data_IF_566751862539
#
_entry.id   IF_566751862539
#
_cell.length_a   1.000
_cell.length_b   1.000
_cell.length_c   1.000
_cell.angle_alpha   90.00
_cell.angle_beta   90.00
_cell.angle_gamma   90.00
#
_symmetry.space_group_name_H-M   'P 1'
#
loop_
_entity.id
_entity.type
_entity.pdbx_description
1 polymer ?
#
# COMPACT_ATOMS: atom_id res chain seq x y z
N UNK A 1 4.86 -9.38 -5.09
CA UNK A 1 3.58 -9.07 -4.93
C UNK A 1 3.81 -7.56 -5.05
N UNK A 2 4.23 -6.77 -4.46
CA UNK A 2 5.08 -5.08 -4.93
C UNK A 2 4.93 -4.95 -5.83
N UNK A 3 5.95 -5.65 -6.53
CA UNK A 3 6.36 -5.00 -7.82
C UNK A 3 5.30 -5.04 -8.90
N UNK A 4 4.43 -6.16 -9.09
CA UNK A 4 3.73 -6.51 -9.90
C UNK A 4 2.76 -5.37 -9.50
N UNK A 5 2.05 -5.22 -8.14
CA UNK A 5 0.90 -4.07 -8.06
C UNK A 5 1.46 -2.92 -8.54
N UNK A 6 2.64 -2.59 -8.27
CA UNK A 6 3.59 -1.28 -9.10
C UNK A 6 4.01 -1.03 -10.18
N UNK A 7 4.16 -2.12 -11.04
CA UNK A 7 3.74 -2.30 -12.30
C UNK A 7 2.14 -1.70 -13.30
N UNK A 8 1.42 -2.35 -12.15
CA UNK A 8 -0.02 -2.39 -13.04
C UNK A 8 -0.41 -1.02 -12.43
N UNK A 9 0.35 0.22 -11.65
CA UNK A 9 0.07 1.19 -11.48
C UNK A 9 0.20 2.13 -12.86
N UNK A 10 1.29 1.76 -13.57
CA UNK A 10 1.87 2.67 -14.57
C UNK A 10 1.15 2.10 -15.85
N UNK A 11 0.35 0.72 -16.16
CA UNK A 11 -1.01 -0.10 -16.74
C UNK A 11 -2.13 0.48 -16.73
N UNK A 12 -2.31 0.69 -15.88
CA UNK A 12 -4.07 1.22 -15.54
C UNK A 12 -4.30 2.07 -14.54
N UNK A 13 -3.56 3.20 -14.79
CA UNK A 13 -3.57 4.40 -14.13
C UNK A 13 -5.30 5.20 -13.48
N UNK A 14 -6.09 4.77 -14.89
CA UNK A 14 -7.61 5.12 -15.11
C UNK A 14 -8.38 4.10 -13.81
N UNK A 15 -7.98 3.21 -13.72
CA UNK A 15 -8.65 2.42 -12.51
C UNK A 15 -7.81 2.62 -11.17
N UNK A 16 -7.36 3.33 -10.59
CA UNK A 16 -7.00 3.63 -9.48
C UNK A 16 -7.82 5.20 -9.14
N UNK A 17 -7.42 6.05 -10.46
CA UNK A 17 -7.84 7.47 -9.96
C UNK A 17 -8.76 7.80 -9.11
N UNK A 18 -10.49 7.14 -9.48
CA UNK A 18 -11.29 7.35 -8.59
C UNK A 18 -11.37 7.65 -6.95
N UNK A 19 -10.06 6.74 -6.69
CA UNK A 19 -10.19 6.15 -5.52
C UNK A 19 -8.69 7.27 -4.48
N UNK A 20 -7.84 8.46 -5.02
CA UNK A 20 -7.56 8.90 -4.43
C UNK A 20 -8.18 10.56 -3.91
N UNK A 21 -8.25 10.85 -2.73
CA UNK A 21 -8.99 11.65 -2.13
C UNK A 21 -8.80 13.16 -2.74
N UNK A 22 -9.86 13.65 -3.15
CA UNK A 22 -9.88 14.59 -3.81
C UNK A 22 -9.00 16.28 -3.59
N UNK A 23 -9.27 15.90 -2.03
CA UNK A 23 -7.76 16.51 -1.07
C UNK A 23 -6.28 17.16 -2.06
N UNK A 24 -5.93 15.77 -2.73
CA UNK A 24 -4.79 15.79 -3.79
C UNK A 24 -4.45 16.06 -4.84
N UNK A 25 -5.69 16.16 -5.59
CA UNK A 25 -5.90 17.84 -6.55
C UNK A 25 -5.09 16.71 -7.70
N UNK A 26 -3.94 15.90 -8.07
CA UNK A 26 -3.58 15.36 -9.17
C UNK A 26 -3.79 13.81 -8.86
N UNK A 27 -4.81 12.97 -9.04
CA UNK A 27 -4.40 11.85 -8.99
C UNK A 27 -3.46 10.98 -9.41
N UNK A 28 -3.76 11.16 -10.89
CA UNK A 28 -2.39 10.65 -12.00
C UNK A 28 -0.81 10.49 -11.39
N UNK A 29 -0.57 11.81 -10.65
CA UNK A 29 0.45 12.08 -10.20
C UNK A 29 1.22 10.87 -8.61
N UNK A 30 -0.18 11.08 -7.70
CA UNK A 30 0.09 10.11 -6.54
C UNK A 30 0.06 8.63 -7.01
N UNK A 31 -0.84 8.42 -8.08
CA UNK A 31 -0.53 6.51 -8.32
C UNK A 31 0.91 6.97 -9.25
N UNK A 32 1.48 7.43 -9.98
CA UNK A 32 2.48 7.33 -10.17
C UNK A 32 3.64 6.63 -9.29
N UNK A 33 3.65 8.50 -8.34
CA UNK A 33 4.49 8.44 -7.17
C UNK A 33 4.75 6.83 -6.46
N UNK A 34 3.36 6.68 -6.04
CA UNK A 34 3.39 5.41 -5.34
C UNK A 34 3.75 4.39 -6.17
N UNK A 35 3.33 4.17 -7.11
CA UNK A 35 4.04 3.17 -7.68
C UNK A 35 5.74 2.91 -7.97
N UNK A 36 6.40 4.19 -7.79
CA UNK A 36 7.41 4.03 -7.85
C UNK A 36 7.86 3.88 -6.68
N UNK A 37 7.04 3.60 -5.82
CA UNK A 37 7.89 3.45 -4.75
C UNK A 37 7.36 2.51 -4.10
N UNK A 38 6.88 1.67 -4.69
CA UNK A 38 6.13 0.00 -4.34
C UNK A 38 7.28 -0.72 -5.01
N UNK A 39 7.45 -0.26 -5.94
CA UNK A 39 9.16 -0.59 -6.91
C UNK A 39 10.45 -0.82 -5.96
N UNK A 40 10.80 0.11 -5.63
CA UNK A 40 12.15 0.88 -5.05
C UNK A 40 11.71 -0.15 -3.75
N UNK A 41 10.52 -0.24 -3.06
CA UNK A 41 10.96 -0.66 -1.88
C UNK A 41 10.46 -2.21 -1.87
N UNK A 42 9.89 -2.69 -2.99
CA UNK A 42 9.88 -4.07 -3.06
C UNK A 42 11.43 -4.86 -3.61
N UNK A 43 11.80 -3.90 -4.13
CA UNK A 43 13.45 -4.36 -4.47
C UNK A 43 14.76 -4.14 -3.13
N UNK A 44 14.23 -2.79 -2.54
CA UNK A 44 15.41 -2.76 -0.91
C UNK A 44 14.97 -3.73 -0.30
N UNK A 45 13.80 -4.73 0.10
CA UNK A 45 13.66 -4.91 1.00
C UNK A 45 14.16 -6.33 0.51
N UNK A 46 14.86 -7.23 -0.38
CA UNK A 46 15.59 -8.10 -0.66
C UNK A 46 16.93 -7.67 -0.41
N UNK A 47 17.39 -6.25 -0.07
CA UNK A 47 18.69 -6.23 0.46
C UNK A 47 18.99 -6.61 1.71
N UNK A 48 19.88 -6.96 2.41
CA UNK A 48 20.07 -7.28 3.80
C UNK A 48 20.36 -6.16 4.66
N UNK A 49 21.46 -5.31 4.07
CA UNK A 49 21.42 -3.51 4.84
C UNK A 49 20.58 -2.67 4.40
N UNK A 50 19.87 -2.96 3.74
CA UNK A 50 18.58 -2.43 3.83
C UNK A 50 17.01 -2.63 4.28
N UNK A 51 17.11 -3.18 4.49
CA UNK A 51 15.63 -4.43 4.89
C UNK A 51 14.77 -3.52 6.48
N UNK A 52 15.64 -2.73 7.17
CA UNK A 52 15.01 -2.50 8.06
C UNK A 52 14.23 -1.07 7.94
N UNK A 53 14.77 -0.36 6.50
CA UNK A 53 14.96 0.95 6.06
C UNK A 53 14.10 0.45 5.22
N UNK A 54 13.67 -0.46 4.19
CA UNK A 54 13.21 -0.96 3.11
C UNK A 54 11.21 -1.24 3.51
N UNK A 55 11.08 -2.05 5.06
CA UNK A 55 9.88 -2.47 5.86
C UNK A 55 9.67 -1.38 6.12
N UNK A 56 9.86 -0.22 6.75
CA UNK A 56 9.79 0.86 7.45
C UNK A 56 9.06 1.64 6.52
N UNK A 57 9.42 1.63 5.11
CA UNK A 57 8.86 2.56 4.18
C UNK A 57 7.58 1.91 3.53
N UNK A 58 7.84 0.47 3.34
CA UNK A 58 6.48 -0.32 3.29
C UNK A 58 5.46 -0.12 3.96
N UNK A 59 5.93 -0.34 5.12
CA UNK A 59 4.96 0.25 5.97
C UNK A 59 4.28 1.46 5.99
N UNK A 60 4.85 2.59 6.08
CA UNK A 60 4.50 3.38 5.50
C UNK A 60 3.27 4.03 4.29
N UNK A 61 4.01 3.40 3.38
CA UNK A 61 3.32 3.19 1.91
C UNK A 61 1.83 2.18 1.90
N UNK A 62 1.69 1.25 2.50
CA UNK A 62 0.61 0.90 2.56
C UNK A 62 -0.25 1.59 3.84
N UNK A 63 -0.12 2.40 4.72
CA UNK A 63 -0.63 3.07 5.42
C UNK A 63 -1.61 4.01 4.55
N UNK A 64 -0.74 4.94 3.99
CA UNK A 64 -0.89 5.79 2.36
C UNK A 64 -1.84 5.29 1.49
N UNK A 65 -2.04 4.14 1.28
CA UNK A 65 -2.38 3.37 -0.03
C UNK A 65 -3.82 3.39 0.61
N UNK A 66 -3.69 2.50 1.86
CA UNK A 66 -5.05 2.38 2.71
C UNK A 66 -6.00 3.63 3.04
N UNK A 67 -5.51 4.44 3.15
CA UNK A 67 -6.05 5.97 3.23
C UNK A 67 -7.13 6.13 1.66
N UNK A 68 -6.40 5.76 0.94
CA UNK A 68 -7.29 6.00 -0.45
C UNK A 68 -8.30 4.65 -0.63
N UNK A 69 -7.81 3.53 -0.44
CA UNK A 69 -8.58 2.50 0.36
C UNK A 69 -10.08 2.96 0.90
N UNK A 70 -9.68 3.75 2.08
CA UNK A 70 -10.84 4.22 3.23
C UNK A 70 -11.31 4.99 2.67
N UNK A 71 -11.54 5.99 1.49
CA UNK A 71 -12.20 6.95 0.61
C UNK A 71 -13.02 6.44 0.19
N UNK A 72 -12.60 5.47 -0.56
CA UNK A 72 -13.46 4.58 -1.26
C UNK A 72 -14.49 4.38 -0.55
N UNK A 73 -14.25 3.19 0.78
CA UNK A 73 -15.25 2.81 1.34
C UNK A 73 -16.21 4.29 2.11
N UNK A 74 -15.38 5.18 2.46
CA UNK A 74 -16.73 6.10 3.23
C UNK A 74 -17.22 6.89 2.22
N UNK A 75 -17.02 6.70 0.81
CA UNK A 75 -17.74 7.45 -0.40
C UNK A 75 -17.95 6.68 -1.26
N UNK A 76 -18.35 5.24 -1.13
CA UNK A 76 -18.90 4.35 -1.75
C UNK A 76 -18.47 4.40 -3.52
N UNK A 77 -17.42 4.69 -3.82
CA UNK A 77 -16.81 5.21 -5.02
C UNK A 77 -17.17 3.35 -5.58
N UNK A 78 -17.09 3.39 -6.99
CA UNK A 78 -16.80 2.38 -7.82
C UNK A 78 -15.41 2.62 -8.17
N UNK A 79 -15.22 1.42 -8.69
CA UNK A 79 -13.96 1.01 -9.03
C UNK A 79 -14.18 -0.20 -10.09
N UNK A 80 -13.66 0.52 -11.33
CA UNK A 80 -14.01 -0.51 -12.88
C UNK A 80 -15.23 -0.56 -12.97
N UNK A 81 -16.21 0.52 -12.33
CA UNK A 81 -17.65 -0.06 -12.56
C UNK A 81 -18.33 -1.10 -11.35
N UNK A 82 -17.41 -1.55 -10.52
CA UNK A 82 -18.09 -2.25 -9.84
C UNK A 82 -17.88 -1.47 -8.41
N UNK A 83 -18.89 -1.67 -7.64
CA UNK A 83 -19.63 -0.82 -5.77
C UNK A 83 -18.81 -2.68 -5.38
N UNK A 84 -17.69 -2.10 -4.16
CA UNK A 84 -17.60 -3.59 -3.17
C UNK A 84 -18.44 -3.35 -2.30
N UNK A 85 -18.74 -4.58 -1.81
CA UNK A 85 -19.56 -4.62 -0.11
C UNK A 85 -18.36 -4.16 0.81
N UNK A 86 -19.25 -4.19 1.76
CA UNK A 86 -18.61 -3.85 3.17
C UNK A 86 -17.78 -4.73 3.63
N UNK A 87 -18.12 -6.20 3.06
CA UNK A 87 -17.46 -7.49 3.89
C UNK A 87 -16.11 -7.21 2.79
N UNK A 88 -16.00 -6.87 1.67
CA UNK A 88 -14.96 -6.81 0.62
C UNK A 88 -13.81 -5.54 1.24
N UNK A 89 -14.31 -4.67 1.77
CA UNK A 89 -13.58 -3.51 2.02
C UNK A 89 -12.98 -3.71 3.51
N UNK A 90 -13.55 -4.67 4.47
CA UNK A 90 -13.01 -5.25 5.75
C UNK A 90 -12.19 -6.37 5.48
N UNK A 91 -12.27 -6.93 4.45
CA UNK A 91 -11.22 -7.90 3.95
C UNK A 91 -10.13 -7.46 3.58
N UNK A 92 -10.06 -6.29 2.63
CA UNK A 92 -9.12 -5.15 2.41
C UNK A 92 -8.00 -4.79 3.61
N UNK A 93 -8.86 -4.60 4.44
CA UNK A 93 -8.32 -3.53 5.57
C UNK A 93 -7.14 -5.00 6.57
N UNK A 94 -8.21 -6.14 6.47
CA UNK A 94 -7.45 -7.47 7.68
C UNK A 94 -6.52 -7.63 6.86
N UNK A 95 -6.61 -7.85 5.28
CA UNK A 95 -5.21 -8.21 4.51
C UNK A 95 -4.02 -7.21 4.63
N UNK A 96 -4.48 -5.63 4.97
CA UNK A 96 -3.17 -4.75 4.87
C UNK A 96 -2.81 -4.46 5.98
N UNK A 97 -3.50 -4.72 6.94
CA UNK A 97 -3.44 -5.16 8.55
C UNK A 97 -1.80 -6.15 8.70
N UNK A 98 -2.34 -7.35 8.03
CA UNK A 98 -1.71 -8.42 8.10
C UNK A 98 -0.29 -8.03 7.12
N UNK A 99 0.15 -7.14 5.82
CA UNK A 99 1.10 -6.97 4.93
C UNK A 99 1.80 -5.92 6.07
N UNK A 100 1.51 -5.33 6.74
CA UNK A 100 2.32 -4.37 7.98
C UNK A 100 2.79 -4.48 9.17
N UNK A 101 2.09 -6.00 9.68
CA UNK A 101 2.43 -6.61 10.62
C UNK A 101 3.88 -7.83 9.82
N UNK A 102 3.80 -8.01 8.68
CA UNK A 102 4.88 -8.75 7.88
C UNK A 102 6.10 -7.98 7.54
N UNK A 103 6.03 -6.63 7.08
CA UNK A 103 6.35 -5.74 6.82
C UNK A 103 7.36 -5.41 8.07
N UNK A 104 6.89 -5.22 9.22
CA UNK A 104 7.29 -4.85 10.45
C UNK A 104 8.11 -6.20 10.89
N UNK A 105 7.78 -7.32 11.19
CA UNK A 105 8.63 -8.79 11.25
C UNK A 105 10.18 -9.03 9.90
N UNK A 106 9.55 -8.38 8.85
CA UNK A 106 10.56 -8.70 7.94
C UNK A 106 12.00 -7.62 8.08
N UNK A 107 11.22 -6.47 9.01
CA UNK A 107 12.37 -5.11 9.31
C UNK A 107 13.63 -5.30 10.71
N UNK A 108 12.94 -6.60 11.28
CA UNK A 108 13.10 -6.63 12.58
C UNK A 108 12.66 -5.47 13.60
N UNK A 109 11.38 -5.03 13.25
CA UNK A 109 10.91 -3.83 14.20
C UNK A 109 10.25 -4.25 15.58
N UNK A 110 10.17 -3.06 16.08
CA UNK A 110 9.39 -3.37 17.61
C UNK A 110 8.03 -3.78 17.22
N UNK A 111 7.18 -5.10 17.62
CA UNK A 111 7.60 -5.62 18.89
C UNK A 111 8.21 -7.02 18.28
N UNK A 112 8.89 -7.09 16.93
CA UNK A 112 9.57 -8.49 17.01
C UNK A 112 11.05 -8.11 16.79
N UNK A 113 11.78 -7.07 17.46
CA UNK A 113 12.91 -7.11 18.03
C UNK A 113 13.93 -8.08 18.51
N UNK A 114 14.79 -8.62 18.24
CA UNK A 114 15.61 -10.00 18.70
C UNK A 114 15.87 -9.36 19.82
N UNK A 115 16.22 -8.16 20.16
CA UNK A 115 17.34 -7.35 21.57
C UNK A 115 16.22 -7.64 22.65
N UNK A 116 15.38 -8.15 22.53
CA UNK A 116 14.19 -8.17 23.78
C UNK A 116 14.49 -9.18 24.90
N UNK A 117 15.67 -10.11 24.75
CA UNK A 117 16.56 -10.93 25.59
C UNK A 117 17.61 -10.28 26.70
#
# INVERSE_FOLDING_TARGET
MFVGVGINHFSDTKWFEPIVPEILGRPSFWIYLSGIFEILLGILILSKDHRKIASLGIVLLLVILYLANLNMWINDIPIGGVKFNNLEHFARLCMQIILIFMALYIGNWPPFNKNDT
#
